data_IF_414604614357
#
_entry.id   IF_414604614357
#
_cell.length_a   1.000
_cell.length_b   1.000
_cell.length_c   1.000
_cell.angle_alpha   90.00
_cell.angle_beta   90.00
_cell.angle_gamma   90.00
#
_symmetry.space_group_name_H-M   'P 1'
#
loop_
_entity.id
_entity.type
_entity.pdbx_description
1 polymer ?
#
# COMPACT_ATOMS: atom_id res chain seq x y z
N UNK A 1 15.74 -54.96 5.13
CA UNK A 1 15.85 -54.84 6.33
C UNK A 1 17.48 -53.66 5.81
N UNK A 2 18.58 -54.08 5.30
CA UNK A 2 19.18 -53.42 5.24
C UNK A 2 19.11 -52.54 3.76
N UNK A 3 18.42 -52.33 3.17
CA UNK A 3 17.90 -52.33 1.37
C UNK A 3 17.49 -50.70 2.14
N UNK A 4 16.85 -50.45 3.33
CA UNK A 4 16.15 -48.97 3.56
C UNK A 4 17.78 -48.12 4.16
N UNK A 5 18.67 -48.56 4.95
CA UNK A 5 19.63 -47.87 5.11
C UNK A 5 20.66 -47.51 4.21
N UNK A 6 20.86 -47.99 3.46
CA UNK A 6 21.88 -47.64 2.11
C UNK A 6 20.99 -46.68 1.19
N UNK A 7 19.54 -46.71 1.24
CA UNK A 7 19.11 -45.58 0.22
C UNK A 7 18.66 -44.09 1.04
N UNK A 8 19.10 -43.95 2.65
CA UNK A 8 19.31 -43.10 3.39
C UNK A 8 20.60 -42.41 3.27
N UNK A 9 21.50 -43.20 3.56
CA UNK A 9 22.93 -42.91 3.47
C UNK A 9 23.35 -42.04 1.60
N UNK A 10 22.91 -42.35 0.34
CA UNK A 10 22.07 -41.50 -0.80
C UNK A 10 22.05 -40.42 -0.28
N UNK A 11 20.64 -40.42 -0.12
CA UNK A 11 20.27 -39.26 0.64
C UNK A 11 20.97 -38.20 0.75
N UNK A 12 21.53 -38.86 2.22
CA UNK A 12 22.48 -37.80 3.69
C UNK A 12 23.60 -37.37 2.50
N UNK A 13 24.05 -38.50 1.53
CA UNK A 13 25.80 -37.52 0.63
C UNK A 13 24.48 -36.65 -0.56
N UNK A 14 23.56 -36.68 -0.92
CA UNK A 14 23.27 -35.70 -1.33
C UNK A 14 22.63 -34.76 -1.06
N UNK A 15 21.96 -34.80 0.18
CA UNK A 15 21.57 -33.66 0.86
C UNK A 15 23.16 -32.55 1.17
N UNK A 16 24.04 -33.59 1.43
CA UNK A 16 25.10 -32.77 1.84
C UNK A 16 25.61 -32.02 0.80
N UNK A 17 26.03 -32.58 -0.66
CA UNK A 17 26.40 -31.78 -1.72
C UNK A 17 25.34 -30.59 -2.57
N UNK A 18 24.33 -30.76 -2.09
CA UNK A 18 23.04 -29.81 -1.73
C UNK A 18 23.72 -28.93 -1.41
N UNK A 19 23.68 -28.72 0.20
CA UNK A 19 23.84 -28.07 1.17
C UNK A 19 25.46 -27.29 0.85
N UNK A 20 26.40 -27.72 0.46
CA UNK A 20 27.76 -27.53 0.02
C UNK A 20 27.57 -26.31 -1.24
N UNK A 21 26.95 -26.83 -2.10
CA UNK A 21 26.63 -26.15 -3.67
C UNK A 21 25.77 -24.45 -3.19
N UNK A 22 24.92 -25.04 -2.29
CA UNK A 22 24.10 -23.55 -1.67
C UNK A 22 24.85 -22.44 -0.85
N UNK A 23 25.72 -23.35 -0.11
CA UNK A 23 26.68 -22.54 0.25
C UNK A 23 27.96 -21.67 -0.50
N UNK A 24 28.30 -22.38 -1.15
CA UNK A 24 29.31 -21.90 -2.27
C UNK A 24 28.18 -20.82 -3.16
N UNK A 25 26.98 -20.73 -3.71
CA UNK A 25 26.42 -20.40 -4.31
C UNK A 25 26.36 -19.19 -3.71
N UNK A 26 25.47 -19.10 -2.25
CA UNK A 26 25.40 -17.80 -1.14
C UNK A 26 26.56 -16.89 -0.92
N UNK A 27 27.68 -17.80 -0.76
CA UNK A 27 29.26 -16.95 -1.15
C UNK A 27 29.52 -16.38 -1.96
N UNK A 28 29.43 -16.87 -3.35
CA UNK A 28 29.17 -16.21 -4.91
C UNK A 28 28.34 -14.89 -4.64
N UNK A 29 27.29 -15.27 -4.32
CA UNK A 29 25.71 -14.04 -4.47
C UNK A 29 26.66 -12.76 -3.86
N UNK A 30 27.14 -13.00 -2.28
CA UNK A 30 27.38 -12.40 -1.39
C UNK A 30 28.80 -12.11 -1.42
N UNK A 31 30.15 -12.24 -2.45
CA UNK A 31 31.32 -11.62 -2.99
C UNK A 31 30.27 -10.74 -4.31
N UNK A 32 29.70 -11.57 -5.18
CA UNK A 32 29.04 -10.39 -6.10
C UNK A 32 28.39 -9.10 -6.00
N UNK A 33 27.83 -9.23 -4.38
CA UNK A 33 26.99 -8.57 -4.00
C UNK A 33 28.18 -7.15 -3.28
N UNK A 34 29.37 -7.50 -3.04
CA UNK A 34 30.63 -6.93 -2.19
C UNK A 34 30.87 -6.07 -3.19
N UNK A 35 31.41 -7.20 -4.49
CA UNK A 35 32.07 -6.24 -5.76
C UNK A 35 31.26 -5.38 -6.75
N UNK A 36 30.38 -5.65 -6.59
CA UNK A 36 28.64 -4.76 -6.94
C UNK A 36 28.81 -3.22 -6.21
N UNK A 37 29.09 -3.02 -4.47
CA UNK A 37 28.94 -2.14 -4.38
C UNK A 37 30.26 -1.56 -3.99
N UNK A 38 31.24 -2.10 -4.17
CA UNK A 38 33.04 -1.36 -4.60
C UNK A 38 32.68 -0.65 -5.87
N UNK A 39 32.63 -1.66 -6.98
CA UNK A 39 32.33 -0.72 -8.43
C UNK A 39 31.30 0.78 -7.93
N UNK A 40 30.50 0.34 -7.36
CA UNK A 40 29.31 1.47 -7.23
C UNK A 40 30.42 2.44 -6.34
N UNK A 41 31.17 2.43 -5.40
CA UNK A 41 31.64 3.37 -4.36
C UNK A 41 32.91 3.74 -5.39
N UNK A 42 33.74 3.20 -6.18
CA UNK A 42 34.52 4.04 -6.97
C UNK A 42 33.79 4.76 -8.09
N UNK A 43 32.78 4.22 -8.56
CA UNK A 43 31.65 5.38 -9.29
C UNK A 43 31.32 6.55 -8.92
N UNK A 44 30.85 6.40 -7.49
CA UNK A 44 30.45 7.69 -6.63
C UNK A 44 32.17 8.59 -6.39
N UNK A 45 33.08 7.93 -5.90
CA UNK A 45 34.26 8.24 -5.70
C UNK A 45 34.45 9.53 -6.75
N UNK A 46 34.92 8.55 -7.92
CA UNK A 46 35.18 9.22 -9.47
C UNK A 46 34.40 10.74 -9.68
N UNK A 47 33.04 10.45 -8.96
CA UNK A 47 32.10 11.87 -9.69
C UNK A 47 32.49 12.67 -8.25
N UNK A 48 32.66 12.00 -6.94
CA UNK A 48 33.14 13.40 -6.45
C UNK A 48 34.67 14.00 -6.68
N UNK A 49 35.27 13.70 -7.01
CA UNK A 49 36.80 13.49 -7.50
C UNK A 49 36.28 14.75 -8.88
N UNK A 50 35.69 14.60 -10.10
CA UNK A 50 35.07 14.92 -11.32
C UNK A 50 34.33 16.49 -10.54
N UNK A 51 33.66 16.07 -9.46
CA UNK A 51 33.07 17.80 -9.11
C UNK A 51 34.42 18.33 -8.63
N UNK A 52 35.16 17.94 -7.28
CA UNK A 52 35.92 18.72 -6.42
C UNK A 52 37.22 19.43 -7.71
N UNK A 53 37.55 18.49 -8.59
CA UNK A 53 38.11 19.56 -9.65
C UNK A 53 37.38 20.29 -10.57
N UNK A 54 36.04 20.70 -10.94
CA UNK A 54 35.07 21.43 -10.93
C UNK A 54 35.38 22.21 -10.31
N UNK A 55 35.00 22.42 -8.94
CA UNK A 55 34.81 23.71 -7.61
C UNK A 55 36.09 24.11 -7.40
N UNK A 56 37.69 23.39 -7.75
CA UNK A 56 38.86 24.31 -8.11
C UNK A 56 38.70 24.92 -9.14
N UNK A 57 38.11 24.35 -10.33
CA UNK A 57 38.28 25.66 -11.21
C UNK A 57 37.31 26.60 -11.43
N UNK A 58 36.59 26.30 -10.57
CA UNK A 58 35.77 27.48 -10.15
C UNK A 58 36.05 28.16 -8.89
N UNK A 59 37.05 27.97 -7.95
CA UNK A 59 37.80 29.06 -7.28
C UNK A 59 38.76 29.86 -7.70
N UNK A 60 39.00 29.11 -9.07
CA UNK A 60 40.62 29.60 -9.55
C UNK A 60 40.01 30.77 -10.66
N UNK A 61 38.49 30.86 -10.75
CA UNK A 61 37.87 31.77 -11.50
C UNK A 61 37.42 33.08 -10.06
N UNK A 62 36.60 32.54 -9.54
CA UNK A 62 36.20 33.65 -8.42
C UNK A 62 37.28 34.18 -7.97
N UNK A 63 38.68 33.70 -7.39
CA UNK A 63 39.71 33.98 -6.74
C UNK A 63 40.39 35.53 -7.34
N UNK A 64 39.89 35.44 -8.93
CA UNK A 64 40.45 36.92 -9.82
C UNK A 64 39.13 37.97 -9.80
N UNK A 65 37.66 37.94 -8.85
CA UNK A 65 36.90 38.67 -8.83
C UNK A 65 36.51 39.70 -7.44
N UNK A 66 37.07 38.85 -6.77
CA UNK A 66 37.08 39.54 -5.19
C UNK A 66 37.24 40.91 -4.92
N UNK A 67 36.06 41.54 -4.56
CA UNK A 67 36.68 43.01 -4.64
C UNK A 67 35.31 43.90 -2.87
N UNK A 68 35.34 42.85 -1.90
CA UNK A 68 34.60 43.95 -1.00
C UNK A 68 33.92 44.65 -0.31
N UNK A 69 32.86 44.64 0.85
CA UNK A 69 31.65 43.85 1.17
C UNK A 69 30.70 44.81 1.61
N UNK A 70 29.74 44.20 2.69
CA UNK A 70 28.92 44.34 3.37
C UNK A 70 27.17 44.55 3.16
N UNK A 71 26.66 44.03 3.99
CA UNK A 71 26.31 43.60 5.36
C UNK A 71 24.92 43.22 5.92
N UNK A 72 24.50 42.51 6.98
CA UNK A 72 23.75 42.21 7.92
C UNK A 72 21.94 42.73 7.68
N UNK A 73 21.12 42.48 8.34
CA UNK A 73 20.60 41.49 9.13
C UNK A 73 19.08 40.86 9.28
N UNK A 74 19.43 39.66 9.76
CA UNK A 74 18.51 38.91 10.64
C UNK A 74 16.80 38.62 10.56
N UNK A 75 16.06 38.17 11.31
CA UNK A 75 14.43 37.90 11.34
C UNK A 75 13.96 37.90 12.95
N UNK A 76 11.78 37.50 13.02
CA UNK A 76 11.58 36.97 13.72
C UNK A 76 9.93 36.19 12.96
N UNK A 77 9.48 35.59 14.33
CA UNK A 77 9.08 35.09 15.36
C UNK A 77 7.56 36.20 15.40
N UNK A 78 6.40 35.54 16.32
CA UNK A 78 5.98 33.85 16.78
C UNK A 78 4.15 34.12 16.93
N UNK A 79 3.42 33.16 17.35
CA UNK A 79 3.57 31.82 18.19
C UNK A 79 2.53 31.16 17.89
N UNK A 80 1.54 30.91 18.58
CA UNK A 80 0.67 29.39 18.44
C UNK A 80 -0.77 29.64 19.28
N UNK A 81 -1.96 29.07 19.75
CA UNK A 81 -2.80 28.73 20.46
C UNK A 81 -4.04 27.79 20.53
N UNK A 82 -4.68 26.83 21.09
CA UNK A 82 -5.59 26.18 21.17
C UNK A 82 -6.86 26.45 22.41
N UNK A 83 -8.02 26.31 22.31
CA UNK A 83 -9.19 26.28 23.41
C UNK A 83 -10.55 25.29 22.48
N UNK A 84 -10.89 24.60 23.93
CA UNK A 84 -12.37 23.82 24.07
C UNK A 84 -13.42 24.32 24.55
N UNK A 85 -14.55 24.00 24.61
CA UNK A 85 -15.99 24.80 25.31
C UNK A 85 -17.02 23.03 25.22
N UNK A 86 -17.63 23.24 26.17
CA UNK A 86 -18.80 22.33 27.14
C UNK A 86 -19.92 22.86 27.20
N UNK A 87 -21.16 22.48 27.21
CA UNK A 87 -22.51 22.60 27.97
C UNK A 87 -23.44 21.52 28.12
N UNK A 88 -24.57 21.82 29.07
CA UNK A 88 -25.96 20.46 29.32
C UNK A 88 -25.49 19.41 29.78
N UNK A 89 -26.73 18.73 30.37
CA UNK A 89 -28.34 19.12 30.65
C UNK A 89 -29.00 18.19 30.46
N UNK A 90 -30.65 17.71 30.62
CA UNK A 90 -30.71 17.53 32.79
C UNK A 90 -31.69 16.13 32.62
N UNK A 91 -31.89 16.03 34.06
CA UNK A 91 -32.75 14.94 35.45
C UNK A 91 -33.86 14.36 34.20
N UNK A 92 -34.55 13.69 35.51
CA UNK A 92 -36.10 13.24 35.77
C UNK A 92 -37.09 12.34 34.84
N UNK A 93 -37.91 11.17 35.88
CA UNK A 93 -38.44 10.58 36.88
C UNK A 93 -39.08 9.35 36.46
N UNK A 94 -40.04 9.04 37.89
CA UNK A 94 -40.74 7.34 37.31
C UNK A 94 -42.19 8.06 38.20
N UNK A 95 -43.04 7.02 37.31
CA UNK A 95 -43.96 6.66 38.54
C UNK A 95 -44.34 5.33 38.82
N UNK A 96 -45.20 4.47 39.28
CA UNK A 96 -46.05 3.49 39.58
C UNK A 96 -47.03 3.04 39.69
N UNK A 97 -47.74 2.09 39.93
CA UNK A 97 -48.98 1.34 40.67
C UNK A 97 -48.76 0.12 40.65
N UNK A 98 -49.65 -0.57 41.18
CA UNK A 98 -50.19 -1.60 42.51
C UNK A 98 -51.88 -2.46 41.38
N UNK A 99 -51.38 -3.93 42.59
CA UNK A 99 -52.30 -4.96 41.71
C UNK A 99 -53.39 -5.06 42.23
N UNK A 100 -54.49 -5.79 41.28
CA UNK A 100 -56.00 -6.07 41.05
C UNK A 100 -56.38 -7.65 42.17
N UNK A 101 -57.83 -7.65 42.55
CA UNK A 101 -58.43 -8.57 43.35
C UNK A 101 -59.06 -9.76 42.55
N UNK A 102 -59.30 -10.51 43.03
CA UNK A 102 -60.15 -11.78 42.46
C UNK A 102 -61.10 -11.60 43.41
N UNK A 103 -62.28 -12.44 43.00
CA UNK A 103 -63.58 -12.66 43.96
C UNK A 103 -64.28 -14.38 44.71
N UNK A 104 -64.59 -14.57 45.33
CA UNK A 104 -64.81 -15.96 45.92
C UNK A 104 -65.42 -16.86 45.34
N UNK A 105 -64.72 -17.55 45.29
CA UNK A 105 -65.46 -19.66 44.68
C UNK A 105 -66.72 -19.77 45.06
N UNK A 106 -67.65 -20.20 45.33
CA UNK A 106 -68.33 -20.85 46.01
C UNK A 106 -68.71 -22.29 45.12
N UNK A 107 -68.64 -23.82 45.99
CA UNK A 107 -68.66 -25.20 45.68
C UNK A 107 -70.16 -25.61 45.54
N UNK A 108 -70.64 -25.76 44.16
CA UNK A 108 -72.04 -25.81 43.66
C UNK A 108 -72.17 -27.47 44.05
N UNK A 109 -73.69 -27.93 44.95
CA UNK A 109 -73.41 -29.23 45.58
C UNK A 109 -74.47 -30.05 43.68
N UNK A 110 -73.84 -31.47 43.91
CA UNK A 110 -75.02 -32.19 43.00
C UNK A 110 -76.13 -33.35 43.14
N UNK A 111 -76.87 -33.44 42.61
CA UNK A 111 -77.98 -34.00 43.86
C UNK A 111 -77.20 -35.98 42.87
N UNK A 112 -78.22 -36.85 43.27
CA UNK A 112 -78.00 -38.22 43.32
C UNK A 112 -78.67 -39.06 41.62
N UNK A 113 -77.56 -39.64 41.48
CA UNK A 113 -78.84 -40.74 40.99
C UNK A 113 -79.19 -41.38 39.99
N UNK A 114 -78.33 -41.11 38.45
CA UNK A 114 -78.37 -41.86 37.38
C UNK A 114 -77.33 -42.69 37.22
N UNK A 115 -77.70 -44.10 36.60
CA UNK A 115 -76.92 -45.37 36.18
C UNK A 115 -75.37 -44.70 35.34
N UNK A 116 -74.40 -44.42 36.34
CA UNK A 116 -73.17 -43.86 35.36
C UNK A 116 -72.36 -45.35 35.00
N UNK A 117 -72.12 -45.81 33.57
CA UNK A 117 -71.83 -46.29 32.84
C UNK A 117 -70.01 -46.17 33.08
N UNK A 118 -69.14 -47.01 33.25
CA UNK A 118 -67.65 -46.71 34.02
C UNK A 118 -67.11 -46.43 32.43
N UNK A 119 -67.22 -47.46 31.77
CA UNK A 119 -66.75 -47.72 30.28
C UNK A 119 -67.10 -46.30 29.54
N UNK A 120 -68.29 -45.56 29.93
CA UNK A 120 -68.26 -44.62 29.53
C UNK A 120 -67.83 -43.38 29.89
N UNK A 121 -67.78 -43.50 30.69
CA UNK A 121 -66.54 -42.55 31.93
C UNK A 121 -65.08 -42.09 31.27
N UNK A 122 -64.80 -43.55 31.29
CA UNK A 122 -63.24 -43.89 30.37
C UNK A 122 -63.28 -43.21 29.16
N UNK A 123 -64.22 -43.88 28.17
CA UNK A 123 -64.74 -43.27 26.86
C UNK A 123 -64.18 -41.81 26.42
N UNK A 124 -65.29 -40.60 27.61
CA UNK A 124 -65.30 -39.48 27.69
C UNK A 124 -64.02 -38.82 28.50
N UNK A 125 -63.15 -39.54 29.35
CA UNK A 125 -62.26 -39.41 29.99
C UNK A 125 -61.48 -38.73 28.20
N UNK A 126 -60.84 -40.29 27.89
CA UNK A 126 -59.80 -40.18 27.14
C UNK A 126 -59.98 -39.13 25.62
N UNK A 127 -61.36 -38.99 25.51
CA UNK A 127 -61.81 -38.26 24.25
C UNK A 127 -61.76 -36.92 24.51
N UNK A 128 -62.09 -35.98 26.10
CA UNK A 128 -61.65 -35.07 26.51
C UNK A 128 -60.50 -34.84 27.07
N UNK A 129 -59.33 -35.57 26.94
CA UNK A 129 -58.12 -35.64 27.34
C UNK A 129 -57.60 -35.31 25.50
N UNK A 130 -58.29 -35.63 25.12
CA UNK A 130 -57.33 -35.48 23.39
C UNK A 130 -57.75 -34.47 22.69
N UNK A 131 -58.79 -34.00 22.84
CA UNK A 131 -59.66 -32.63 22.73
C UNK A 131 -58.84 -31.59 23.40
N UNK A 132 -58.57 -31.59 24.53
CA UNK A 132 -57.50 -30.79 25.81
C UNK A 132 -56.29 -30.56 24.93
N UNK A 133 -55.63 -32.01 24.68
CA UNK A 133 -54.58 -31.74 24.11
C UNK A 133 -54.39 -31.29 22.74
N UNK A 134 -55.23 -31.28 22.03
CA UNK A 134 -55.12 -31.15 20.60
C UNK A 134 -55.79 -29.20 20.70
N UNK A 135 -56.24 -28.37 21.49
CA UNK A 135 -56.60 -27.11 21.86
C UNK A 135 -55.60 -26.39 22.65
N UNK A 136 -54.30 -27.12 23.22
CA UNK A 136 -53.18 -26.56 23.95
C UNK A 136 -52.09 -26.84 22.98
N UNK A 137 -51.94 -27.30 22.21
CA UNK A 137 -51.22 -27.55 21.05
C UNK A 137 -51.03 -26.45 19.67
N UNK A 138 -52.25 -26.30 19.85
CA UNK A 138 -53.35 -25.37 18.62
C UNK A 138 -52.62 -23.86 19.57
N UNK A 139 -53.23 -23.74 20.49
CA UNK A 139 -53.31 -22.15 21.63
C UNK A 139 -51.42 -21.64 21.33
N UNK A 140 -50.73 -23.28 21.79
CA UNK A 140 -49.37 -22.81 21.68
C UNK A 140 -48.74 -22.31 20.56
N UNK A 141 -48.78 -23.25 19.82
CA UNK A 141 -48.41 -22.50 18.11
C UNK A 141 -49.10 -21.48 17.67
N UNK A 142 -50.27 -21.08 17.96
CA UNK A 142 -50.70 -19.88 17.55
C UNK A 142 -50.11 -18.58 18.40
N UNK A 143 -49.81 -18.79 19.91
CA UNK A 143 -49.51 -17.47 20.20
C UNK A 143 -47.67 -17.43 20.27
N UNK A 144 -47.12 -18.66 19.99
CA UNK A 144 -45.89 -18.24 19.26
C UNK A 144 -45.69 -18.00 18.32
N UNK A 145 -46.60 -18.23 17.15
CA UNK A 145 -46.47 -17.41 15.60
C UNK A 145 -46.68 -15.63 16.18
N UNK A 146 -47.81 -15.47 16.93
CA UNK A 146 -48.23 -14.30 17.30
C UNK A 146 -47.20 -13.51 17.74
N UNK A 147 -46.47 -13.82 18.56
CA UNK A 147 -45.23 -13.48 19.89
C UNK A 147 -44.11 -13.14 18.21
N UNK A 148 -43.66 -14.34 17.19
CA UNK A 148 -42.74 -14.03 16.64
C UNK A 148 -43.38 -13.02 15.18
N UNK A 149 -44.10 -12.81 15.01
CA UNK A 149 -44.91 -11.97 14.15
C UNK A 149 -44.63 -10.63 14.61
N UNK A 150 -44.90 -10.30 15.72
CA UNK A 150 -44.78 -9.10 16.25
C UNK A 150 -43.51 -8.62 16.86
N UNK A 151 -42.49 -9.81 17.33
CA UNK A 151 -40.92 -9.91 17.23
C UNK A 151 -40.30 -9.05 16.57
N UNK A 152 -40.89 -9.84 14.88
CA UNK A 152 -40.23 -9.38 13.81
C UNK A 152 -40.59 -8.50 13.13
N UNK A 153 -41.76 -7.68 13.25
CA UNK A 153 -42.08 -6.39 12.87
C UNK A 153 -41.73 -4.84 13.64
N UNK A 154 -41.16 -5.42 15.08
CA UNK A 154 -40.81 -4.88 16.01
C UNK A 154 -39.10 -4.82 15.97
N UNK A 155 -38.80 -5.88 15.03
CA UNK A 155 -37.08 -5.81 14.56
C UNK A 155 -37.47 -5.01 13.18
N UNK A 156 -38.22 -5.38 12.81
CA UNK A 156 -38.15 -4.49 11.07
C UNK A 156 -37.88 -3.01 11.52
N UNK A 157 -38.87 -2.63 12.45
CA UNK A 157 -39.31 -0.92 12.75
C UNK A 157 -37.83 0.03 13.49
N UNK A 158 -37.52 -1.34 14.48
CA UNK A 158 -35.88 -0.78 14.86
C UNK A 158 -34.67 -1.05 13.71
N UNK A 159 -34.73 -1.59 12.92
CA UNK A 159 -33.75 -2.01 12.17
C UNK A 159 -33.87 -0.44 10.82
N UNK A 160 -34.95 -0.63 10.51
CA UNK A 160 -35.84 0.40 9.53
C UNK A 160 -34.94 1.81 9.95
N UNK A 161 -35.16 2.39 11.55
CA UNK A 161 -34.84 3.34 12.54
C UNK A 161 -33.20 3.15 12.73
N UNK A 162 -32.54 2.12 12.42
CA UNK A 162 -30.94 1.78 12.12
C UNK A 162 -30.73 2.60 10.86
N UNK A 163 -31.65 2.11 9.79
CA UNK A 163 -31.08 2.60 8.51
C UNK A 163 -30.84 3.72 7.97
N UNK A 164 -32.35 4.46 8.34
CA UNK A 164 -32.30 6.14 8.29
C UNK A 164 -31.49 6.47 8.97
N UNK A 165 -30.68 6.32 10.31
CA UNK A 165 -30.00 7.12 10.90
C UNK A 165 -28.44 7.55 10.40
N UNK A 166 -27.96 5.43 9.51
CA UNK A 166 -26.86 5.64 8.88
C UNK A 166 -27.00 6.25 7.16
N UNK A 167 -28.28 6.45 6.75
CA UNK A 167 -28.50 7.33 6.21
C UNK A 167 -28.58 8.79 6.29
N UNK A 168 -28.67 8.80 7.33
CA UNK A 168 -28.50 10.45 7.88
C UNK A 168 -27.35 10.69 7.53
N UNK A 169 -26.61 9.85 8.30
CA UNK A 169 -24.77 10.14 8.68
C UNK A 169 -24.27 10.50 7.46
N UNK A 170 -24.16 9.18 6.67
CA UNK A 170 -23.87 9.19 5.85
C UNK A 170 -24.03 10.41 4.66
N UNK A 171 -25.42 11.25 4.40
CA UNK A 171 -25.75 12.49 4.15
C UNK A 171 -25.23 13.66 4.45
N UNK A 172 -25.10 13.26 5.98
CA UNK A 172 -23.99 14.62 6.44
C UNK A 172 -22.55 14.51 6.00
N UNK A 173 -22.15 12.77 6.28
CA UNK A 173 -20.89 12.94 5.49
C UNK A 173 -20.23 13.52 4.42
N UNK A 174 -21.32 13.30 3.26
CA UNK A 174 -20.90 13.37 2.01
C UNK A 174 -21.14 14.58 1.67
N UNK A 175 -22.48 15.81 2.29
CA UNK A 175 -22.33 16.65 2.02
C UNK A 175 -21.00 17.19 2.75
N UNK A 176 -20.55 17.22 3.95
CA UNK A 176 -19.10 17.88 4.64
C UNK A 176 -17.73 17.55 3.78
N UNK A 177 -17.86 15.95 2.81
CA UNK A 177 -16.81 15.80 2.05
C UNK A 177 -17.01 16.76 0.82
N UNK A 178 -18.14 17.07 0.42
CA UNK A 178 -18.55 17.95 -0.60
C UNK A 178 -18.15 19.51 -0.19
N UNK A 179 -18.24 19.66 0.70
CA UNK A 179 -17.93 21.58 1.23
C UNK A 179 -15.96 21.17 1.57
N UNK A 180 -15.80 20.34 2.13
CA UNK A 180 -13.99 20.55 2.23
C UNK A 180 -13.86 20.01 1.07
N UNK A 181 -14.02 19.24 0.11
CA UNK A 181 -13.53 19.26 -1.62
C UNK A 181 -14.19 20.93 -2.34
N UNK A 182 -14.20 21.39 -2.15
CA UNK A 182 -14.86 22.61 -2.38
C UNK A 182 -13.66 23.61 -2.13
N UNK A 183 -13.50 23.81 -0.66
CA UNK A 183 -12.72 24.32 -0.43
C UNK A 183 -10.68 24.06 -0.79
N UNK A 184 -10.82 22.57 -0.99
CA UNK A 184 -9.70 22.09 -1.22
C UNK A 184 -9.33 22.55 -2.76
N UNK A 185 -10.92 22.46 -3.70
CA UNK A 185 -10.60 23.17 -4.99
C UNK A 185 -10.35 24.12 -5.50
N UNK A 186 -11.28 25.17 -4.34
CA UNK A 186 -10.67 26.53 -4.81
C UNK A 186 -9.30 26.83 -4.13
N UNK A 187 -8.90 26.52 -3.00
CA UNK A 187 -7.36 26.57 -2.48
C UNK A 187 -6.01 25.99 -3.17
N UNK A 188 -6.39 24.68 -4.24
CA UNK A 188 -5.69 23.92 -5.14
C UNK A 188 -5.76 24.57 -6.47
N UNK A 189 -7.13 26.09 -6.78
CA UNK A 189 -7.19 26.64 -7.60
C UNK A 189 -5.99 27.70 -7.78
N UNK A 190 -6.62 28.44 -6.40
CA UNK A 190 -5.68 29.46 -6.08
C UNK A 190 -3.82 29.16 -5.70
N UNK A 191 -3.35 27.90 -5.86
CA UNK A 191 -2.86 27.53 -5.71
C UNK A 191 -1.73 27.35 -6.68
N UNK A 192 -3.03 26.53 -7.87
CA UNK A 192 -2.36 26.76 -9.16
C UNK A 192 -2.16 28.06 -9.72
N UNK A 193 -2.99 28.91 -9.62
CA UNK A 193 -2.58 30.32 -10.16
C UNK A 193 -1.86 30.94 -9.50
N UNK A 194 -1.20 30.85 -8.62
CA UNK A 194 -0.30 31.35 -7.68
C UNK A 194 0.94 30.98 -7.84
N UNK A 195 1.25 29.41 -8.75
CA UNK A 195 2.06 28.87 -8.58
C UNK A 195 2.55 29.31 -10.24
N UNK A 196 1.19 29.62 -11.10
CA UNK A 196 1.28 30.31 -12.39
C UNK A 196 1.99 31.60 -12.86
N UNK A 197 1.36 32.26 -11.30
CA UNK A 197 2.50 33.77 -10.90
C UNK A 197 3.54 33.25 -11.39
N UNK A 198 4.03 32.69 -10.04
CA UNK A 198 5.22 32.46 -9.78
C UNK A 198 6.11 32.28 -11.06
N UNK A 199 5.60 31.00 -11.87
CA UNK A 199 5.90 30.88 -13.27
C UNK A 199 6.26 32.09 -13.79
N UNK A 200 4.84 32.88 -14.38
CA UNK A 200 5.11 33.82 -15.15
C UNK A 200 6.39 34.96 -14.67
N UNK A 201 6.26 35.30 -13.61
CA UNK A 201 6.91 35.94 -12.87
C UNK A 201 9.06 35.32 -12.97
N UNK A 202 9.17 34.53 -12.89
CA UNK A 202 10.21 33.72 -12.66
C UNK A 202 10.23 33.76 -14.15
N UNK A 203 9.92 33.56 -15.07
CA UNK A 203 9.81 33.45 -16.42
C UNK A 203 9.94 34.96 -17.24
N UNK A 204 9.36 35.92 -16.58
CA UNK A 204 9.74 37.68 -16.50
C UNK A 204 11.34 37.83 -15.90
N UNK A 205 11.64 37.55 -14.66
CA UNK A 205 13.06 37.70 -14.18
C UNK A 205 14.16 37.07 -15.47
N UNK A 206 14.15 35.98 -15.32
CA UNK A 206 14.63 34.72 -16.47
C UNK A 206 14.90 35.95 -17.75
N UNK A 207 13.77 36.36 -19.19
CA UNK A 207 13.64 37.38 -19.82
C UNK A 207 14.49 38.60 -19.42
N UNK A 208 14.58 39.42 -18.18
CA UNK A 208 15.31 40.61 -18.20
C UNK A 208 16.74 39.70 -17.34
N UNK A 209 17.05 38.68 -16.92
CA UNK A 209 18.23 38.44 -16.60
C UNK A 209 19.46 37.68 -17.62
N UNK A 210 18.36 36.87 -18.52
CA UNK A 210 19.04 35.98 -19.74
C UNK A 210 20.19 36.85 -20.55
N UNK A 211 20.19 38.21 -20.09
CA UNK A 211 20.83 39.36 -21.77
C UNK A 211 22.39 38.41 -20.88
N UNK A 212 23.13 37.89 -20.05
CA UNK A 212 24.39 37.63 -19.40
C UNK A 212 24.20 36.23 -18.59
N UNK A 213 24.43 35.13 -19.75
CA UNK A 213 25.35 33.86 -19.49
C UNK A 213 24.65 32.76 -18.21
N UNK A 214 23.67 33.24 -17.63
CA UNK A 214 22.75 32.52 -16.04
C UNK A 214 22.01 31.66 -16.90
N UNK A 215 22.14 31.05 -18.14
CA UNK A 215 21.30 30.12 -18.81
C UNK A 215 21.50 28.08 -18.44
N UNK A 216 22.35 28.07 -17.91
CA UNK A 216 22.61 26.47 -17.28
C UNK A 216 21.85 26.15 -16.36
N UNK A 217 22.18 26.44 -15.36
CA UNK A 217 21.77 26.00 -13.76
C UNK A 217 20.17 26.42 -13.85
N UNK A 218 19.42 27.46 -14.37
CA UNK A 218 18.24 27.67 -14.67
C UNK A 218 17.36 26.61 -15.24
N UNK A 219 18.06 26.46 -16.32
CA UNK A 219 17.72 25.20 -17.28
C UNK A 219 17.28 23.85 -16.68
N UNK A 220 18.38 23.13 -15.68
CA UNK A 220 18.14 21.97 -14.67
C UNK A 220 16.92 22.09 -14.08
N UNK A 221 16.93 23.25 -13.45
CA UNK A 221 15.91 23.74 -12.55
C UNK A 221 14.54 23.30 -13.08
N UNK A 222 14.55 23.63 -14.31
CA UNK A 222 12.74 24.22 -15.05
C UNK A 222 12.71 22.38 -15.40
N UNK A 223 13.90 21.59 -15.92
CA UNK A 223 13.60 20.46 -16.10
C UNK A 223 13.19 19.21 -14.90
N UNK A 224 13.41 19.74 -13.77
CA UNK A 224 13.27 19.13 -12.27
C UNK A 224 12.15 19.41 -11.87
N UNK A 225 11.61 20.62 -12.54
CA UNK A 225 10.01 21.09 -12.11
C UNK A 225 8.96 20.43 -13.07
N UNK A 226 9.49 20.17 -14.19
CA UNK A 226 8.23 19.83 -15.31
C UNK A 226 8.12 18.18 -15.22
N UNK A 227 6.97 18.14 -14.48
CA UNK A 227 6.45 17.13 -14.11
C UNK A 227 7.11 15.42 -13.57
N UNK A 228 7.55 15.69 -12.50
CA UNK A 228 8.27 14.31 -12.04
C UNK A 228 9.25 12.85 -12.84
N UNK A 229 9.59 13.84 -14.01
CA UNK A 229 10.35 11.76 -14.93
C UNK A 229 10.65 11.26 -13.75
N UNK A 230 9.79 10.17 -13.95
CA UNK A 230 10.02 8.72 -12.52
C UNK A 230 11.84 8.75 -12.89
N UNK A 231 12.66 8.61 -11.70
CA UNK A 231 13.81 8.69 -11.57
C UNK A 231 14.19 7.31 -11.96
N UNK A 232 15.27 7.05 -12.53
CA UNK A 232 15.73 5.65 -13.07
C UNK A 232 16.00 4.61 -11.90
N UNK A 233 16.48 4.98 -10.46
CA UNK A 233 16.45 3.64 -9.45
C UNK A 233 14.56 4.04 -9.32
N UNK A 234 13.57 4.43 -9.61
CA UNK A 234 12.05 4.34 -9.70
C UNK A 234 11.74 3.92 -10.94
N UNK A 235 12.17 4.01 -12.05
CA UNK A 235 12.19 2.51 -12.57
C UNK A 235 12.53 1.53 -12.80
N UNK A 236 13.92 1.15 -12.81
CA UNK A 236 14.56 0.03 -12.06
C UNK A 236 13.39 -0.94 -10.95
N UNK A 237 13.18 -0.28 -9.84
CA UNK A 237 12.60 -0.64 -8.85
C UNK A 237 11.23 -1.38 -9.53
N UNK A 238 10.37 -0.73 -10.81
CA UNK A 238 9.14 -0.27 -10.93
C UNK A 238 9.48 -1.97 -11.73
N UNK A 239 10.73 -2.06 -13.38
CA UNK A 239 10.38 -3.34 -13.83
C UNK A 239 10.83 -4.36 -12.67
N UNK A 240 11.65 -4.38 -11.45
CA UNK A 240 12.37 -5.25 -11.00
C UNK A 240 10.94 -6.02 -10.14
N UNK A 241 10.05 -5.17 -9.89
CA UNK A 241 8.38 -5.82 -9.37
C UNK A 241 8.16 -6.14 -9.59
N UNK A 242 7.49 -5.59 -11.13
CA UNK A 242 6.57 -6.79 -12.39
C UNK A 242 7.77 -8.07 -13.03
N UNK A 243 8.64 -7.82 -12.78
CA UNK A 243 9.60 -9.28 -13.24
C UNK A 243 9.69 -10.38 -11.99
N UNK A 244 9.41 -9.54 -10.79
CA UNK A 244 9.29 -10.44 -9.13
C UNK A 244 7.70 -11.65 -9.48
N UNK A 245 7.72 -12.68 -9.97
CA UNK A 245 6.76 -13.40 -9.61
C UNK A 245 6.37 -14.01 -8.06
N UNK A 246 5.19 -13.24 -7.52
CA UNK A 246 4.99 -13.73 -6.08
C UNK A 246 4.78 -15.50 -6.16
N UNK A 247 5.37 -15.99 -5.28
CA UNK A 247 5.34 -17.18 -4.93
C UNK A 247 4.11 -17.65 -3.46
N UNK A 248 3.63 -18.12 -3.99
CA UNK A 248 2.20 -18.73 -2.55
C UNK A 248 2.98 -20.33 -2.70
N UNK A 249 3.35 -20.65 -1.57
CA UNK A 249 3.88 -21.95 -1.47
C UNK A 249 3.60 -22.97 -0.21
N UNK A 250 2.32 -22.44 0.21
CA UNK A 250 1.97 -22.54 1.76
C UNK A 250 1.13 -23.90 1.54
N UNK A 251 0.05 -24.02 0.71
CA UNK A 251 -0.76 -25.00 0.01
C UNK A 251 -0.27 -26.30 -1.43
N UNK A 252 0.97 -26.28 -0.92
CA UNK A 252 1.21 -27.14 -2.52
C UNK A 252 1.77 -28.42 -2.03
N UNK A 253 1.34 -29.66 -2.28
CA UNK A 253 1.64 -30.95 -2.46
C UNK A 253 3.26 -31.11 -2.72
N UNK A 254 3.88 -32.06 -2.29
CA UNK A 254 5.12 -32.57 -2.12
C UNK A 254 6.09 -32.65 -4.25
N UNK A 255 4.98 -33.07 -4.74
CA UNK A 255 5.40 -32.86 -6.07
C UNK A 255 5.08 -32.08 -6.79
N UNK A 256 4.38 -31.30 -6.40
CA UNK A 256 4.34 -29.63 -7.23
C UNK A 256 5.23 -28.88 -6.53
N UNK A 257 6.02 -28.90 -5.61
CA UNK A 257 7.10 -28.76 -4.56
C UNK A 257 8.13 -28.86 -5.27
N UNK A 258 8.20 -29.89 -5.90
CA UNK A 258 9.86 -30.56 -6.46
C UNK A 258 9.58 -29.90 -8.36
N UNK A 259 8.35 -29.45 -8.72
CA UNK A 259 7.95 -29.32 -10.30
C UNK A 259 8.45 -27.48 -9.50
N UNK A 260 7.94 -26.63 -8.91
CA UNK A 260 8.04 -25.46 -9.21
C UNK A 260 9.92 -25.22 -8.44
N UNK A 261 10.23 -25.87 -8.03
CA UNK A 261 11.87 -26.10 -7.71
C UNK A 261 12.57 -25.53 -8.71
N UNK A 262 12.29 -26.50 -9.81
CA UNK A 262 12.93 -26.75 -11.19
C UNK A 262 12.37 -26.00 -11.81
N UNK A 263 11.09 -25.17 -12.07
CA UNK A 263 10.96 -23.65 -12.73
C UNK A 263 11.39 -22.53 -11.98
N UNK A 264 12.00 -22.62 -10.99
CA UNK A 264 12.53 -21.56 -10.44
C UNK A 264 13.92 -21.41 -10.55
N UNK A 265 14.43 -22.63 -10.60
CA UNK A 265 16.10 -23.16 -10.97
C UNK A 265 16.04 -22.86 -12.45
N UNK A 266 15.04 -22.92 -13.37
CA UNK A 266 15.60 -23.06 -14.79
C UNK A 266 15.16 -21.67 -14.98
N UNK A 267 14.50 -20.57 -14.13
CA UNK A 267 14.01 -19.21 -14.53
C UNK A 267 15.69 -18.48 -13.98
N UNK A 268 16.34 -19.08 -12.48
CA UNK A 268 17.75 -18.35 -12.43
C UNK A 268 18.44 -18.58 -13.15
N UNK A 269 18.95 -20.21 -13.59
CA UNK A 269 19.63 -20.42 -15.03
C UNK A 269 19.63 -19.57 -16.08
N UNK A 270 18.34 -18.86 -16.84
CA UNK A 270 18.10 -18.30 -17.91
C UNK A 270 18.75 -16.89 -17.61
N UNK A 271 18.35 -16.12 -16.07
CA UNK A 271 18.80 -15.08 -15.73
C UNK A 271 20.13 -14.97 -15.83
N UNK A 272 20.92 -15.65 -15.48
CA UNK A 272 22.56 -16.12 -15.38
C UNK A 272 23.30 -16.15 -16.71
N UNK A 273 22.61 -16.88 -17.64
CA UNK A 273 22.89 -16.31 -18.95
C UNK A 273 22.90 -15.42 -19.65
N UNK A 274 21.46 -14.47 -19.44
CA UNK A 274 21.21 -13.30 -19.93
C UNK A 274 21.94 -12.34 -19.27
N UNK A 275 22.52 -12.57 -17.79
CA UNK A 275 23.85 -11.39 -17.58
C UNK A 275 25.26 -12.14 -18.24
N UNK A 276 25.34 -13.09 -18.33
CA UNK A 276 26.87 -13.62 -18.88
C UNK A 276 26.99 -12.85 -20.68
N UNK A 277 25.87 -13.02 -21.22
CA UNK A 277 26.04 -12.36 -22.84
C UNK A 277 25.81 -11.18 -22.66
N UNK A 278 25.03 -10.08 -21.66
CA UNK A 278 25.46 -8.66 -21.27
C UNK A 278 26.62 -8.38 -20.92
N UNK A 279 27.27 -8.85 -20.14
CA UNK A 279 28.86 -8.68 -19.32
C UNK A 279 29.54 -8.81 -20.86
N UNK A 280 29.27 -10.01 -21.41
CA UNK A 280 30.27 -10.10 -22.88
C UNK A 280 30.46 -9.05 -23.99
N UNK A 281 29.09 -8.41 -24.23
CA UNK A 281 28.60 -7.47 -25.31
C UNK A 281 29.40 -6.13 -24.58
N UNK A 282 28.94 -5.89 -22.59
CA UNK A 282 29.59 -4.80 -22.04
C UNK A 282 31.28 -4.74 -22.49
N UNK A 283 31.73 -5.63 -22.11
CA UNK A 283 33.30 -5.47 -22.10
C UNK A 283 33.48 -5.43 -23.64
N UNK A 284 32.93 -6.43 -24.41
CA UNK A 284 33.54 -5.64 -26.09
C UNK A 284 33.10 -4.09 -26.18
N UNK A 285 31.72 -3.75 -26.21
CA UNK A 285 31.66 -2.30 -26.24
C UNK A 285 32.55 -0.99 -25.64
N UNK A 286 32.90 -1.95 -24.72
CA UNK A 286 34.00 -0.81 -23.77
C UNK A 286 35.43 -0.68 -24.71
N UNK A 287 35.68 -1.72 -25.47
CA UNK A 287 37.39 -1.82 -26.34
C UNK A 287 36.96 -0.94 -27.51
N UNK A 288 35.23 -1.42 -28.03
CA UNK A 288 34.73 -0.88 -29.28
C UNK A 288 34.46 1.10 -29.21
N UNK A 289 34.12 1.35 -27.98
CA UNK A 289 34.80 3.00 -27.65
C UNK A 289 36.06 3.58 -27.25
N UNK A 290 36.78 2.76 -26.93
CA UNK A 290 38.42 2.67 -27.25
C UNK A 290 38.84 3.43 -27.96
N UNK A 291 38.73 2.10 -29.05
CA UNK A 291 38.78 2.33 -30.66
C UNK A 291 38.63 3.47 -31.39
N UNK A 292 37.14 3.88 -30.80
CA UNK A 292 36.46 5.19 -31.64
C UNK A 292 36.97 6.30 -30.92
N UNK A 293 37.13 6.51 -29.46
CA UNK A 293 37.73 7.23 -28.84
C UNK A 293 39.26 7.50 -29.49
N UNK A 294 40.35 6.81 -29.92
CA UNK A 294 41.52 6.97 -30.36
C UNK A 294 41.13 7.12 -31.87
N UNK A 295 40.20 6.87 -32.71
CA UNK A 295 39.93 7.57 -33.98
C UNK A 295 39.75 8.84 -34.41
N UNK A 296 38.79 9.06 -33.71
CA UNK A 296 38.38 10.21 -33.46
C UNK A 296 39.38 11.37 -33.18
N UNK A 297 40.22 11.10 -32.21
CA UNK A 297 41.76 12.03 -32.21
C UNK A 297 42.70 11.68 -32.88
N UNK A 298 43.00 11.18 -33.63
CA UNK A 298 43.35 11.14 -34.91
C UNK A 298 43.41 11.90 -35.81
N UNK A 299 42.11 11.49 -36.83
CA UNK A 299 41.23 12.51 -37.53
C UNK A 299 41.56 13.64 -37.28
N UNK A 300 41.20 14.41 -35.79
CA UNK A 300 41.07 15.90 -35.44
C UNK A 300 42.64 16.11 -35.12
N UNK A 301 43.59 15.44 -34.80
CA UNK A 301 45.46 15.62 -34.67
C UNK A 301 45.64 16.11 -36.28
N UNK A 302 45.51 14.75 -36.98
CA UNK A 302 45.78 15.00 -38.51
C UNK A 302 45.12 16.21 -39.40
N UNK A 303 44.01 16.78 -38.94
CA UNK A 303 43.31 18.07 -40.00
C UNK A 303 43.74 19.24 -39.41
N UNK A 304 44.12 19.20 -38.07
CA UNK A 304 45.16 20.44 -37.37
C UNK A 304 46.56 20.40 -37.88
N UNK A 305 47.27 19.22 -38.26
CA UNK A 305 48.55 19.46 -38.99
C UNK A 305 48.37 19.80 -40.06
N UNK A 306 47.48 19.85 -41.05
CA UNK A 306 47.51 20.16 -42.97
C UNK A 306 47.88 21.63 -42.70
N UNK A 307 46.71 22.23 -42.03
CA UNK A 307 46.82 23.54 -41.40
C UNK A 307 47.48 24.53 -41.06
N UNK A 308 49.24 23.76 -40.59
CA UNK A 308 50.24 24.40 -40.35
C UNK A 308 51.36 23.99 -41.83
N UNK A 309 51.31 23.67 -42.18
CA UNK A 309 52.28 23.13 -42.93
C UNK A 309 52.53 24.27 -44.67
N UNK A 310 51.90 25.49 -44.50
CA UNK A 310 51.34 26.35 -45.76
C UNK A 310 51.83 27.67 -45.28
N UNK A 311 53.04 27.94 -44.80
CA UNK A 311 53.65 29.24 -44.84
C UNK A 311 54.87 29.04 -45.53
N UNK A 312 55.23 30.34 -46.92
CA UNK A 312 56.23 29.73 -47.93
C UNK A 312 56.41 31.28 -48.33
#
# INVERSE_FOLDING_TARGET
MSDNEEVVEEYEEMAFSLRDYISKFLLCVFLWLCDSEEEAAEEEQGIEEEVEEQEEEAEEEAAQEEGNPAAEEEPGEEQDGEGEAEEGEEEEAKPKFKPFIMPNLIPPKIPDGEKVDFDDIHRKRMEKDLMELQTLIEVHFESRKKEEEELIHLKERIEKRRSERAEQQRIRSEREKERQKRLEEERARKEEEEAKRRAEDDAKKKKTLTSLHFGGYMQKLTEKRSGKRQTEREKKKKILSERRRSLDIENLSQEKLKEKAKELWEWMYQLEAEKFELQYQFTRQKYEINVLRNRVSDHQKTSKRTKRGLRK
#
